data_IF_732721392504
#
_entry.id   IF_732721392504
#
_cell.length_a   1.000
_cell.length_b   1.000
_cell.length_c   1.000
_cell.angle_alpha   90.00
_cell.angle_beta   90.00
_cell.angle_gamma   90.00
#
_symmetry.space_group_name_H-M   'P 1'
#
loop_
_entity.id
_entity.type
_entity.pdbx_description
1 polymer ?
#
# COMPACT_ATOMS: atom_id res chain seq x y z
N UNK A 1 33.73 -15.58 67.26
CA UNK A 1 32.84 -15.98 68.19
C UNK A 1 32.06 -15.11 67.69
N UNK A 2 30.77 -16.23 67.08
CA UNK A 2 29.83 -16.47 67.90
C UNK A 2 28.72 -16.06 68.77
N UNK A 3 27.49 -15.30 68.59
CA UNK A 3 26.47 -16.45 67.97
C UNK A 3 25.10 -15.34 68.60
N UNK A 4 23.90 -15.57 67.57
CA UNK A 4 22.47 -15.85 68.16
C UNK A 4 21.68 -14.86 67.73
N UNK A 5 20.35 -15.16 66.70
CA UNK A 5 19.50 -15.94 66.36
C UNK A 5 17.88 -15.41 67.36
N UNK A 6 16.96 -15.28 66.79
CA UNK A 6 15.44 -16.02 67.37
C UNK A 6 14.57 -15.19 66.01
N UNK A 7 14.00 -16.29 64.90
CA UNK A 7 13.34 -16.63 64.50
C UNK A 7 11.77 -15.81 64.80
N UNK A 8 10.35 -16.02 63.99
CA UNK A 8 9.95 -16.54 63.07
C UNK A 8 8.93 -16.33 62.33
N UNK A 9 8.43 -16.60 61.40
CA UNK A 9 6.90 -16.85 60.83
C UNK A 9 6.27 -15.61 60.02
N UNK A 10 5.71 -15.92 59.05
CA UNK A 10 5.43 -17.28 58.07
C UNK A 10 4.43 -16.18 56.60
N UNK A 11 4.62 -17.54 55.78
CA UNK A 11 3.44 -17.35 54.45
C UNK A 11 3.50 -16.32 53.94
N UNK A 12 3.43 -16.23 52.24
CA UNK A 12 2.71 -16.91 51.81
C UNK A 12 2.58 -16.99 50.22
N UNK A 13 2.34 -18.04 50.06
CA UNK A 13 3.11 -18.45 48.05
C UNK A 13 2.29 -17.53 47.41
N UNK A 14 3.10 -16.94 45.86
CA UNK A 14 2.73 -16.98 44.69
C UNK A 14 2.97 -17.67 44.11
N UNK A 15 2.40 -18.58 43.40
CA UNK A 15 3.03 -19.04 42.04
C UNK A 15 2.74 -18.75 41.15
N UNK A 16 3.43 -17.69 40.28
CA UNK A 16 2.67 -18.07 39.28
C UNK A 16 3.41 -18.46 37.89
N UNK A 17 3.40 -19.30 37.48
CA UNK A 17 3.72 -20.28 36.54
C UNK A 17 2.66 -19.69 35.15
N UNK A 18 3.58 -18.61 34.33
CA UNK A 18 3.03 -18.13 33.23
C UNK A 18 4.15 -18.20 32.28
N UNK A 19 4.89 -19.63 31.31
CA UNK A 19 3.74 -19.81 29.85
C UNK A 19 4.71 -19.21 29.51
N UNK A 20 5.28 -19.87 28.37
CA UNK A 20 6.61 -19.37 27.66
C UNK A 20 5.54 -19.24 26.36
N UNK A 21 5.67 -17.54 25.62
CA UNK A 21 4.92 -16.99 24.95
C UNK A 21 6.03 -17.45 23.74
N UNK A 22 5.52 -18.63 22.74
CA UNK A 22 5.78 -18.79 21.27
C UNK A 22 5.28 -17.59 21.08
N UNK A 23 6.07 -17.06 20.40
CA UNK A 23 5.55 -16.00 19.15
C UNK A 23 6.19 -16.25 17.84
N UNK A 24 4.68 -17.07 17.94
CA UNK A 24 4.28 -17.19 16.48
C UNK A 24 3.46 -15.91 15.80
N UNK A 25 4.27 -15.08 15.01
CA UNK A 25 4.01 -14.04 14.36
C UNK A 25 2.59 -14.23 13.59
N UNK A 26 1.38 -13.79 14.49
CA UNK A 26 -0.09 -13.74 13.04
C UNK A 26 0.35 -12.62 11.83
N UNK A 27 1.06 -13.10 11.20
CA UNK A 27 0.60 -12.21 9.75
C UNK A 27 -0.75 -12.36 9.62
N UNK A 28 -1.74 -11.46 9.69
CA UNK A 28 -2.77 -11.15 9.58
C UNK A 28 -2.66 -10.53 7.79
N UNK A 29 -2.83 -11.43 6.93
CA UNK A 29 -3.26 -11.25 5.65
C UNK A 29 -4.13 -9.52 5.29
N UNK A 30 -3.87 -8.66 6.11
CA UNK A 30 -4.66 -7.44 5.61
C UNK A 30 -5.31 -7.27 4.14
N UNK A 31 -6.06 -8.12 4.13
CA UNK A 31 -7.07 -8.17 2.72
C UNK A 31 -7.57 -6.63 2.71
N UNK A 32 -6.67 -5.77 2.18
CA UNK A 32 -7.75 -4.29 2.05
C UNK A 32 -8.86 -4.58 0.88
N UNK A 33 -9.73 -5.04 1.44
CA UNK A 33 -11.13 -4.62 0.54
C UNK A 33 -12.15 -3.83 1.16
N UNK A 34 -11.55 -2.60 1.33
CA UNK A 34 -13.20 -2.05 1.55
C UNK A 34 -12.40 -0.33 1.28
N UNK A 35 -11.59 -0.08 0.43
CA UNK A 35 -11.61 1.70 -0.32
C UNK A 35 -10.43 1.33 -1.35
N UNK A 36 -11.56 1.49 -2.45
CA UNK A 36 -10.42 1.95 -3.61
C UNK A 36 -10.29 3.05 -4.09
N UNK A 37 -9.38 3.69 -3.55
CA UNK A 37 -9.05 4.79 -3.47
C UNK A 37 -9.49 5.55 -4.46
N UNK A 38 -9.02 5.39 -5.90
CA UNK A 38 -8.71 5.55 -6.87
C UNK A 38 -10.05 4.71 -8.07
N UNK A 39 -11.50 4.43 -7.38
CA UNK A 39 -12.01 3.53 -8.42
C UNK A 39 -12.72 4.65 -9.04
N UNK A 40 -12.96 5.06 -8.51
CA UNK A 40 -13.43 6.33 -9.33
C UNK A 40 -13.21 7.47 -10.69
N UNK A 41 -11.81 7.01 -10.53
CA UNK A 41 -11.04 7.83 -11.43
C UNK A 41 -10.24 9.34 -10.77
N UNK A 42 -10.92 9.70 -9.83
CA UNK A 42 -10.51 11.00 -8.50
C UNK A 42 -9.46 10.39 -7.95
N UNK A 43 -8.27 10.92 -7.72
CA UNK A 43 -7.39 10.05 -6.76
C UNK A 43 -6.16 10.91 -7.11
N UNK A 44 -5.39 11.08 -6.03
CA UNK A 44 -3.91 11.40 -5.93
C UNK A 44 -3.59 11.14 -5.09
N UNK A 45 -2.14 10.15 -5.48
CA UNK A 45 -1.66 8.49 -4.83
C UNK A 45 -0.06 8.66 -5.77
N UNK A 46 0.83 8.38 -4.76
CA UNK A 46 2.33 7.82 -5.08
C UNK A 46 2.64 6.63 -4.65
N UNK A 47 2.77 5.56 -6.29
CA UNK A 47 3.35 4.78 -6.58
C UNK A 47 4.49 4.34 -6.73
N UNK A 48 4.97 3.12 -6.37
CA UNK A 48 6.43 1.96 -7.64
C UNK A 48 5.60 1.00 -8.15
N UNK A 49 6.50 1.18 -9.62
CA UNK A 49 6.13 -0.12 -10.18
C UNK A 49 6.98 -1.47 -9.68
N UNK A 50 6.16 -2.39 -9.60
CA UNK A 50 5.18 -2.67 -10.30
C UNK A 50 3.68 -2.52 -9.41
N UNK A 51 3.02 -1.51 -9.72
CA UNK A 51 1.55 -1.69 -9.34
C UNK A 51 0.62 -1.58 -10.15
N UNK A 52 -0.43 -1.84 -9.84
CA UNK A 52 -2.06 -2.04 -10.56
C UNK A 52 -3.04 -1.36 -9.47
N UNK A 53 -3.73 -0.02 -10.06
CA UNK A 53 -4.56 0.82 -9.81
C UNK A 53 -6.30 0.17 -10.10
N UNK A 54 -7.06 -0.70 -9.54
CA UNK A 54 -8.67 -0.65 -9.66
C UNK A 54 -9.17 0.82 -9.98
N UNK A 55 -10.02 0.74 -11.17
CA UNK A 55 -10.79 1.62 -11.60
C UNK A 55 -11.97 1.20 -12.02
N UNK A 56 -13.03 1.76 -11.63
CA UNK A 56 -14.75 1.49 -12.67
C UNK A 56 -13.92 1.29 -13.89
N UNK A 57 -14.47 -0.27 -14.60
CA UNK A 57 -14.52 -0.71 -16.00
C UNK A 57 -15.09 0.02 -16.50
N UNK A 58 -16.55 0.06 -16.31
CA UNK A 58 -17.98 0.46 -16.96
C UNK A 58 -17.77 2.08 -17.46
N UNK A 59 -16.58 2.83 -16.38
CA UNK A 59 -16.96 4.26 -16.99
C UNK A 59 -15.65 4.49 -17.84
N UNK A 60 -14.73 4.05 -17.53
CA UNK A 60 -13.33 3.85 -18.43
C UNK A 60 -12.91 3.28 -19.58
N UNK A 61 -13.52 1.80 -19.76
CA UNK A 61 -13.77 1.11 -20.68
C UNK A 61 -12.57 0.14 -20.15
N UNK A 62 -11.90 -0.23 -18.90
CA UNK A 62 -10.92 -0.86 -18.26
C UNK A 62 -10.94 -0.76 -17.17
N UNK A 63 -11.00 -1.90 -16.30
CA UNK A 63 -10.92 -2.45 -14.61
C UNK A 63 -9.39 -1.59 -13.99
N UNK A 64 -8.27 -2.03 -14.82
CA UNK A 64 -6.96 -2.21 -14.35
C UNK A 64 -5.77 -1.76 -15.37
N UNK A 65 -5.47 0.00 -14.17
CA UNK A 65 -4.74 0.51 -14.78
C UNK A 65 -3.01 0.19 -13.80
N UNK A 66 -2.14 -0.10 -14.56
CA UNK A 66 -0.80 -0.92 -14.25
C UNK A 66 0.45 -0.09 -14.64
N UNK A 67 1.12 0.35 -13.70
CA UNK A 67 1.91 1.15 -13.48
C UNK A 67 3.30 0.30 -14.18
N UNK A 68 4.05 -0.04 -15.06
CA UNK A 68 4.74 -0.75 -15.25
C UNK A 68 6.36 -0.82 -15.23
N UNK A 69 6.61 0.51 -15.03
CA UNK A 69 7.84 1.41 -14.97
C UNK A 69 7.89 2.52 -14.26
N UNK A 70 8.80 2.78 -12.99
CA UNK A 70 8.95 4.13 -12.97
C UNK A 70 10.45 4.04 -12.79
N UNK A 71 10.97 5.18 -13.63
CA UNK A 71 12.41 6.12 -13.88
C UNK A 71 11.82 7.25 -13.47
N UNK A 72 13.13 7.88 -13.29
CA UNK A 72 13.38 9.54 -12.79
C UNK A 72 12.88 10.15 -14.07
N UNK A 73 13.50 9.86 -15.45
CA UNK A 73 12.93 10.70 -16.82
C UNK A 73 11.16 10.62 -16.96
N UNK A 74 11.07 9.10 -16.64
CA UNK A 74 9.44 8.57 -17.14
C UNK A 74 8.79 7.42 -16.26
N UNK A 75 7.58 7.50 -16.64
CA UNK A 75 6.59 6.57 -15.82
C UNK A 75 5.77 5.74 -17.15
N UNK A 76 6.18 4.54 -17.17
CA UNK A 76 5.58 3.52 -18.32
C UNK A 76 4.23 3.12 -17.45
N UNK A 77 2.73 2.91 -18.23
CA UNK A 77 1.60 2.84 -17.85
C UNK A 77 1.03 2.39 -18.88
N UNK A 78 0.35 0.87 -18.46
CA UNK A 78 -0.24 0.26 -19.43
C UNK A 78 -2.18 -0.15 -18.56
N UNK A 79 -3.20 -0.08 -19.42
CA UNK A 79 -4.26 -0.58 -19.33
C UNK A 79 -4.88 -1.45 -20.25
N UNK A 80 -6.47 -1.80 -19.79
CA UNK A 80 -6.81 -2.86 -21.20
C UNK A 80 -6.00 -4.01 -21.25
N UNK A 81 -5.19 -4.67 -20.14
CA UNK A 81 -4.78 -6.00 -20.35
C UNK A 81 -3.35 -5.77 -21.42
N UNK A 82 -2.80 -4.71 -21.95
CA UNK A 82 -2.01 -3.99 -22.65
C UNK A 82 -2.06 -3.35 -24.09
N UNK A 83 -3.12 -3.13 -24.36
CA UNK A 83 -3.86 -2.62 -26.01
C UNK A 83 -3.60 -1.32 -25.62
N UNK A 84 -3.98 -0.48 -24.31
CA UNK A 84 -3.55 0.97 -23.63
C UNK A 84 -2.44 0.84 -23.29
N UNK A 85 -1.40 1.37 -23.57
CA UNK A 85 0.16 1.28 -23.29
C UNK A 85 0.55 2.98 -23.23
N UNK A 86 1.37 3.53 -22.42
CA UNK A 86 1.20 4.83 -22.55
C UNK A 86 2.74 5.07 -21.43
N UNK A 87 3.60 6.23 -21.91
CA UNK A 87 4.66 6.76 -21.13
C UNK A 87 4.99 8.35 -20.83
N UNK A 88 4.79 9.02 -19.83
CA UNK A 88 4.98 10.30 -20.02
C UNK A 88 6.58 10.68 -19.04
N UNK A 89 7.06 12.15 -19.00
CA UNK A 89 7.72 12.52 -17.90
C UNK A 89 7.05 12.90 -17.03
N UNK A 90 7.90 13.20 -15.45
CA UNK A 90 7.29 14.30 -14.45
C UNK A 90 6.81 15.64 -15.08
N UNK A 91 6.05 16.28 -14.80
CA UNK A 91 4.39 17.10 -15.30
C UNK A 91 3.95 16.78 -16.39
N UNK A 92 4.10 15.59 -17.17
CA UNK A 92 3.43 15.13 -18.14
C UNK A 92 2.07 14.02 -17.78
N UNK A 93 1.16 14.37 -19.16
CA UNK A 93 -0.13 13.60 -19.10
C UNK A 93 -0.32 12.40 -19.73
N UNK A 94 -1.04 11.48 -19.45
CA UNK A 94 -1.52 10.32 -20.56
C UNK A 94 -3.07 10.03 -20.24
N UNK A 95 -3.45 9.76 -21.23
CA UNK A 95 -4.78 10.11 -21.31
C UNK A 95 -5.30 8.35 -22.02
N UNK A 96 -6.04 7.74 -21.19
CA UNK A 96 -6.81 6.12 -22.06
C UNK A 96 -8.02 6.90 -21.67
N UNK A 97 -8.79 6.23 -22.73
CA UNK A 97 -10.21 6.32 -22.69
C UNK A 97 -10.62 7.62 -22.08
N UNK A 98 -11.76 7.31 -21.12
CA UNK A 98 -11.99 8.55 -19.89
C UNK A 98 -11.43 9.37 -18.82
N UNK A 99 -10.10 8.71 -18.75
CA UNK A 99 -9.25 8.75 -17.64
C UNK A 99 -8.05 9.31 -17.97
N UNK A 100 -7.47 10.53 -17.95
CA UNK A 100 -6.64 11.58 -17.41
C UNK A 100 -5.54 11.11 -16.34
N UNK A 101 -4.60 10.94 -16.63
CA UNK A 101 -3.48 10.77 -15.69
C UNK A 101 -2.56 12.09 -15.39
N UNK A 102 -2.06 12.59 -14.44
CA UNK A 102 -1.12 13.02 -14.45
C UNK A 102 -0.01 12.72 -13.56
N UNK A 103 1.25 12.74 -14.22
CA UNK A 103 2.33 12.91 -13.11
C UNK A 103 2.93 13.87 -12.77
N UNK A 104 3.07 13.81 -11.56
CA UNK A 104 3.09 15.24 -10.71
C UNK A 104 4.37 15.27 -10.86
N UNK A 105 4.97 14.06 -10.10
CA UNK A 105 6.60 14.30 -9.58
C UNK A 105 6.72 12.93 -10.02
N UNK A 106 7.90 12.28 -9.85
CA UNK A 106 9.36 10.93 -9.42
C UNK A 106 9.97 11.63 -9.14
N UNK A 107 9.89 10.76 -7.57
CA UNK A 107 11.27 10.94 -6.81
C UNK A 107 12.03 9.38 -6.48
N UNK A 108 12.95 9.42 -6.85
CA UNK A 108 13.41 7.74 -6.70
C UNK A 108 13.02 6.75 -7.88
N UNK A 109 12.33 5.59 -7.38
CA UNK A 109 11.42 4.99 -8.01
C UNK A 109 9.75 4.90 -7.78
N UNK A 110 9.62 6.11 -7.36
CA UNK A 110 8.20 6.53 -6.84
C UNK A 110 7.52 7.55 -7.83
N UNK A 111 6.54 7.29 -8.18
CA UNK A 111 5.97 8.78 -9.19
C UNK A 111 4.27 8.90 -8.73
N UNK A 112 4.12 9.86 -8.08
CA UNK A 112 3.26 11.14 -7.45
C UNK A 112 2.25 11.25 -8.61
N UNK A 113 1.37 10.36 -9.04
CA UNK A 113 -0.20 10.44 -9.84
C UNK A 113 -1.33 11.24 -9.00
N UNK A 114 -2.10 11.81 -10.06
CA UNK A 114 -3.26 12.25 -10.08
C UNK A 114 -4.07 12.08 -11.13
N UNK A 115 -5.31 10.87 -11.00
CA UNK A 115 -6.11 10.77 -11.69
C UNK A 115 -7.22 11.41 -12.23
N UNK A 116 -7.78 11.91 -12.67
CA UNK A 116 -9.17 12.89 -13.32
C UNK A 116 -9.90 12.44 -14.38
N UNK A 117 -11.39 12.07 -14.22
CA UNK A 117 -12.24 11.69 -15.47
C UNK A 117 -12.20 12.68 -16.46
N UNK A 118 -12.56 12.54 -17.49
CA UNK A 118 -12.38 13.24 -18.44
C UNK A 118 -13.79 13.72 -19.20
N UNK A 119 -14.53 12.48 -19.26
CA UNK A 119 -15.87 12.63 -19.68
C UNK A 119 -16.82 11.80 -18.67
N UNK A 120 -18.34 12.23 -18.17
CA UNK A 120 -19.09 11.97 -17.49
C UNK A 120 -20.30 11.00 -18.84
#
# INVERSE_FOLDING_TARGET
>A
MSTGTRRRAATTAVTLAMGGTLAFGLMTPTASAANRPCYDGRCKTTVSAPKTITVDSRKFGFGKLKITSVSSRSVKMSAAGGSLSGSTSPGGTVKFNNLKIWVKSVSGNRAGLQLFPTRY
#
